data_IF_509744226169
#
_entry.id   IF_509744226169
#
_cell.length_a   1.000
_cell.length_b   1.000
_cell.length_c   1.000
_cell.angle_alpha   90.00
_cell.angle_beta   90.00
_cell.angle_gamma   90.00
#
_symmetry.space_group_name_H-M   'P 1'
#
loop_
_entity.id
_entity.type
_entity.pdbx_description
1 polymer ?
#
# COMPACT_ATOMS: atom_id res chain seq x y z
N UNK A 1 75.79 -22.67 25.87
CA UNK A 1 74.92 -22.90 25.41
C UNK A 1 73.65 -22.46 26.63
N UNK A 2 72.95 -21.52 25.40
CA UNK A 2 71.47 -20.79 26.43
C UNK A 2 70.37 -21.16 25.72
N UNK A 3 69.59 -22.02 27.00
CA UNK A 3 68.15 -22.49 26.74
C UNK A 3 67.10 -21.37 26.74
N UNK A 4 66.57 -20.83 25.43
CA UNK A 4 65.65 -19.50 25.10
C UNK A 4 64.39 -20.73 25.58
N UNK A 5 63.80 -20.36 26.46
CA UNK A 5 62.03 -20.85 27.19
C UNK A 5 61.20 -19.78 26.53
N UNK A 6 60.28 -20.47 25.54
CA UNK A 6 59.87 -19.20 24.84
C UNK A 6 58.12 -19.76 25.80
N UNK A 7 57.55 -18.87 26.23
CA UNK A 7 55.95 -18.79 26.97
C UNK A 7 55.31 -18.88 25.89
N UNK A 8 54.34 -19.10 25.70
CA UNK A 8 53.49 -19.35 25.25
C UNK A 8 51.98 -18.98 25.73
N UNK A 9 51.69 -17.58 25.60
CA UNK A 9 50.35 -16.88 26.25
C UNK A 9 49.15 -17.06 25.43
N UNK A 10 48.42 -18.12 26.29
CA UNK A 10 47.19 -18.60 25.91
C UNK A 10 46.21 -17.38 25.59
N UNK A 11 45.97 -15.97 24.93
CA UNK A 11 45.06 -15.00 25.24
C UNK A 11 43.20 -16.07 24.79
N UNK A 12 42.93 -15.92 25.87
CA UNK A 12 41.59 -16.45 25.79
C UNK A 12 40.46 -15.55 25.55
N UNK A 13 39.94 -15.61 24.27
CA UNK A 13 38.52 -14.70 23.88
C UNK A 13 37.77 -14.81 24.84
N UNK A 14 37.49 -14.05 26.26
CA UNK A 14 36.17 -14.32 26.76
C UNK A 14 34.94 -13.94 25.87
N UNK A 15 34.18 -14.60 24.67
CA UNK A 15 33.00 -14.28 24.25
C UNK A 15 31.46 -14.08 24.87
N UNK A 16 31.84 -12.72 25.88
CA UNK A 16 30.33 -12.06 26.39
C UNK A 16 29.06 -12.38 25.78
N UNK A 17 28.76 -13.20 25.81
CA UNK A 17 27.03 -13.31 25.39
C UNK A 17 26.53 -11.98 26.10
N UNK A 18 26.08 -11.07 25.50
CA UNK A 18 25.28 -10.14 25.75
C UNK A 18 23.93 -10.95 25.64
N UNK A 19 23.27 -11.16 26.91
CA UNK A 19 21.80 -11.61 27.09
C UNK A 19 20.61 -10.41 26.56
N UNK A 20 20.23 -10.36 25.12
CA UNK A 20 19.28 -9.10 25.25
C UNK A 20 18.20 -9.36 26.43
N UNK A 21 18.41 -8.42 26.95
CA UNK A 21 17.22 -9.13 27.98
C UNK A 21 15.33 -8.40 26.84
N UNK A 22 14.85 -9.16 26.81
CA UNK A 22 13.60 -8.86 26.32
C UNK A 22 13.08 -8.49 26.70
N UNK A 23 12.78 -6.87 26.36
CA UNK A 23 11.76 -5.98 27.09
C UNK A 23 10.28 -6.64 27.00
N UNK A 24 9.71 -6.47 28.54
CA UNK A 24 8.66 -6.90 28.94
C UNK A 24 7.59 -6.39 27.93
N UNK A 25 6.51 -6.51 28.17
CA UNK A 25 5.44 -6.14 27.09
C UNK A 25 5.03 -4.82 27.61
N UNK A 26 4.97 -3.95 26.16
CA UNK A 26 4.91 -2.32 26.33
C UNK A 26 3.21 -2.64 27.20
N UNK A 27 3.00 -1.54 27.36
CA UNK A 27 1.68 -0.79 28.02
C UNK A 27 1.15 -0.09 27.17
N UNK A 28 0.01 0.28 26.31
CA UNK A 28 -0.08 0.77 25.29
C UNK A 28 -1.78 1.61 26.02
N UNK A 29 -1.68 3.37 26.04
CA UNK A 29 -3.09 4.00 25.97
C UNK A 29 -3.70 4.09 25.30
N UNK A 30 -4.97 3.96 24.65
CA UNK A 30 -5.98 4.20 23.66
C UNK A 30 -6.08 5.68 23.36
N UNK A 31 -5.89 6.03 22.57
CA UNK A 31 -5.81 7.90 22.71
C UNK A 31 -7.58 8.06 21.87
N UNK A 32 -7.60 9.31 21.88
CA UNK A 32 -8.74 9.47 20.85
C UNK A 32 -8.66 9.02 19.52
N UNK A 33 -9.42 8.84 18.71
CA UNK A 33 -8.92 7.96 17.57
C UNK A 33 -8.23 6.88 16.83
N UNK A 34 -8.10 6.27 18.16
CA UNK A 34 -6.76 4.64 18.00
C UNK A 34 -7.71 3.82 17.97
N UNK A 35 -7.50 2.93 17.14
CA UNK A 35 -8.07 1.52 16.91
C UNK A 35 -7.25 0.47 17.12
N UNK A 36 -7.36 -1.18 17.55
CA UNK A 36 -6.32 -1.89 17.45
C UNK A 36 -5.68 -1.91 16.17
N UNK A 37 -6.44 -1.47 14.82
CA UNK A 37 -5.45 -1.44 13.66
C UNK A 37 -4.33 -0.71 13.52
N UNK A 38 -4.88 0.50 13.25
CA UNK A 38 -3.72 2.12 13.90
C UNK A 38 -2.31 1.36 14.92
N UNK A 39 -2.88 0.99 15.82
CA UNK A 39 -2.06 0.75 17.57
C UNK A 39 -1.06 -0.42 16.72
N UNK A 40 -1.48 -1.69 16.16
CA UNK A 40 -1.13 -2.75 15.15
C UNK A 40 0.09 -1.98 14.01
N UNK A 41 -0.72 -1.03 13.24
CA UNK A 41 0.49 -0.25 12.48
C UNK A 41 2.14 0.08 13.06
N UNK A 42 1.66 1.05 14.37
CA UNK A 42 2.39 1.35 15.20
C UNK A 42 3.89 0.41 15.95
N UNK A 43 3.41 -0.77 16.26
CA UNK A 43 4.25 -1.54 16.54
C UNK A 43 4.36 -2.99 15.92
N UNK A 44 3.95 -2.90 14.37
CA UNK A 44 4.52 -4.20 13.58
C UNK A 44 3.63 -5.54 13.91
N UNK A 45 2.13 -4.92 14.71
CA UNK A 45 1.21 -6.44 15.09
C UNK A 45 0.03 -6.54 14.17
N UNK A 46 -0.72 -7.61 14.33
CA UNK A 46 -1.65 -7.42 13.68
C UNK A 46 -2.96 -6.86 14.78
N UNK A 47 -4.20 -6.47 14.22
CA UNK A 47 -4.98 -6.16 15.18
C UNK A 47 -5.68 -7.64 16.23
N UNK A 48 -5.67 -8.50 15.62
CA UNK A 48 -5.85 -9.90 16.18
C UNK A 48 -4.36 -10.25 17.06
N UNK A 49 -3.60 -10.04 16.92
CA UNK A 49 -2.42 -10.12 18.54
C UNK A 49 -2.61 -9.09 19.44
N UNK A 50 -2.90 -7.99 18.97
CA UNK A 50 -3.31 -7.29 20.11
C UNK A 50 -4.45 -7.49 20.80
N UNK A 51 -5.68 -7.95 20.27
CA UNK A 51 -6.71 -8.08 20.62
C UNK A 51 -6.97 -9.32 21.03
N UNK A 52 -5.91 -10.38 20.80
CA UNK A 52 -5.73 -12.25 21.82
C UNK A 52 -4.92 -11.52 22.95
N UNK A 53 -3.84 -10.69 22.93
CA UNK A 53 -3.03 -10.43 23.96
C UNK A 53 -3.94 -9.99 25.02
N UNK A 54 -4.58 -9.24 25.11
CA UNK A 54 -5.66 -8.42 25.89
C UNK A 54 -6.94 -9.14 25.98
N UNK A 55 -7.46 -9.99 25.81
CA UNK A 55 -8.63 -11.02 25.79
C UNK A 55 -9.60 -9.98 25.55
N UNK A 56 -9.27 -9.60 24.39
CA UNK A 56 -11.04 -8.94 23.71
C UNK A 56 -11.57 -9.50 22.62
N UNK A 57 -12.60 -10.02 23.07
CA UNK A 57 -13.79 -10.47 21.91
C UNK A 57 -13.96 -9.94 20.64
N UNK A 58 -14.35 -8.15 20.69
CA UNK A 58 -13.97 -7.57 19.35
C UNK A 58 -12.93 -6.70 19.10
N UNK A 59 -12.13 -7.03 18.14
CA UNK A 59 -11.23 -5.78 18.15
C UNK A 59 -11.51 -4.74 16.79
N UNK A 60 -12.84 -4.39 17.11
CA UNK A 60 -13.51 -3.23 16.66
C UNK A 60 -13.79 -2.38 17.80
N UNK A 61 -13.87 -2.78 18.78
CA UNK A 61 -13.99 -1.57 20.24
C UNK A 61 -13.06 -1.82 21.11
N UNK A 62 -12.46 -1.00 21.66
CA UNK A 62 -11.08 -0.16 22.20
C UNK A 62 -11.75 1.10 22.72
N UNK A 63 -11.82 1.17 23.99
CA UNK A 63 -12.51 2.41 24.87
C UNK A 63 -11.32 3.61 24.85
N UNK A 64 -11.10 4.98 24.39
CA UNK A 64 -10.13 5.85 24.45
C UNK A 64 -10.08 5.71 26.27
N UNK A 65 -8.72 5.23 26.70
CA UNK A 65 -7.85 5.83 28.17
C UNK A 65 -8.26 3.95 28.62
N UNK A 66 -8.76 2.84 28.01
CA UNK A 66 -7.89 1.56 27.72
C UNK A 66 -6.86 1.44 27.84
N UNK A 67 -5.76 0.38 28.71
CA UNK A 67 -4.61 0.05 28.60
C UNK A 67 -4.80 -1.41 27.85
N UNK A 68 -3.91 -1.70 26.57
CA UNK A 68 -3.57 -2.88 26.28
C UNK A 68 -2.11 -2.98 26.29
N UNK A 69 -1.88 -4.42 26.50
CA UNK A 69 -0.76 -5.09 26.54
C UNK A 69 -0.05 -5.54 24.84
N UNK A 70 0.89 -4.65 24.70
CA UNK A 70 1.53 -4.90 23.41
C UNK A 70 2.37 -5.91 23.48
N UNK A 71 1.83 -7.07 22.91
CA UNK A 71 3.61 -7.81 22.91
C UNK A 71 4.37 -7.98 22.16
N UNK A 72 5.42 -7.99 22.59
CA UNK A 72 6.81 -8.29 22.15
C UNK A 72 6.84 -8.85 20.11
N UNK A 73 7.44 -8.42 19.37
CA UNK A 73 7.74 -8.65 17.77
C UNK A 73 7.56 -10.33 17.96
N UNK A 74 7.26 -11.37 17.58
CA UNK A 74 7.25 -12.75 17.49
C UNK A 74 7.38 -13.68 18.45
N UNK A 75 6.56 -12.74 19.44
CA UNK A 75 6.22 -14.11 21.01
C UNK A 75 4.54 -14.63 20.94
N UNK A 76 3.89 -14.51 18.82
CA UNK A 76 2.88 -15.60 19.15
C UNK A 76 3.17 -16.19 17.70
N UNK A 77 3.62 -17.34 17.76
CA UNK A 77 3.40 -18.25 16.77
C UNK A 77 1.80 -17.89 16.37
N UNK A 78 2.34 -17.47 14.64
CA UNK A 78 1.31 -17.74 13.77
C UNK A 78 0.85 -19.18 13.37
N UNK A 79 -0.24 -19.44 13.69
CA UNK A 79 -1.55 -21.11 13.07
C UNK A 79 -0.55 -21.32 12.22
N UNK A 80 0.03 -22.26 12.13
CA UNK A 80 0.95 -22.92 10.60
C UNK A 80 -0.33 -23.28 9.99
N UNK A 81 -0.34 -22.46 8.61
CA UNK A 81 -0.93 -23.03 7.71
C UNK A 81 -0.64 -24.20 6.44
N UNK A 82 -0.68 -24.70 6.75
CA UNK A 82 -0.89 -25.78 5.54
C UNK A 82 -1.34 -25.73 4.68
N UNK A 83 -0.37 -25.82 3.35
CA UNK A 83 -1.62 -25.81 2.47
C UNK A 83 -1.39 -27.57 1.66
N UNK A 84 -3.06 -27.52 2.03
CA UNK A 84 -3.34 -28.75 1.08
C UNK A 84 -5.30 -28.31 1.03
N UNK A 85 -5.42 -28.85 -0.15
CA UNK A 85 -7.04 -28.80 -1.10
C UNK A 85 -7.14 -27.96 -1.85
N UNK A 86 -7.83 -28.49 -2.97
CA UNK A 86 -8.40 -28.10 -3.88
C UNK A 86 -10.14 -27.60 -3.31
N UNK A 87 -10.31 -27.53 -2.61
CA UNK A 87 -11.92 -27.40 -1.88
C UNK A 87 -12.14 -25.59 -1.85
N UNK A 88 -12.96 -25.43 -2.41
CA UNK A 88 -13.58 -23.94 -2.80
C UNK A 88 -13.90 -23.49 -1.21
N UNK A 89 -12.99 -22.37 -0.79
CA UNK A 89 -13.32 -22.08 0.87
C UNK A 89 -14.61 -21.12 0.56
N UNK A 90 -15.02 -20.96 1.93
CA UNK A 90 -15.85 -20.14 1.70
C UNK A 90 -15.57 -19.21 3.01
N UNK A 91 -16.46 -18.13 3.37
CA UNK A 91 -16.43 -17.33 4.62
C UNK A 91 -17.50 -17.04 4.79
N UNK A 92 -17.82 -17.20 6.04
CA UNK A 92 -19.24 -17.05 6.37
C UNK A 92 -19.19 -15.65 6.91
N UNK A 93 -20.37 -14.28 6.54
CA UNK A 93 -20.18 -12.84 6.65
C UNK A 93 -20.22 -12.74 8.45
N UNK A 94 -19.54 -12.45 9.09
CA UNK A 94 -19.95 -12.23 10.92
C UNK A 94 -20.35 -10.54 10.70
N UNK A 95 -21.14 -10.47 11.78
CA UNK A 95 -21.58 -8.97 12.14
C UNK A 95 -20.60 -7.94 11.93
N UNK A 96 -20.88 -6.71 11.46
CA UNK A 96 -20.10 -5.59 11.41
C UNK A 96 -18.53 -5.67 10.05
N UNK A 97 -18.73 -6.72 9.48
CA UNK A 97 -17.76 -7.48 7.91
C UNK A 97 -18.28 -7.04 6.92
N UNK A 98 -17.70 -6.19 6.41
CA UNK A 98 -18.20 -5.51 5.23
C UNK A 98 -17.69 -6.49 3.49
N UNK A 99 -18.20 -6.45 2.46
CA UNK A 99 -17.11 -7.47 1.29
C UNK A 99 -15.39 -7.06 1.39
N UNK A 100 -15.10 -5.98 1.63
CA UNK A 100 -14.26 -5.21 1.94
C UNK A 100 -13.22 -5.54 2.95
N UNK A 101 -14.04 -5.94 3.81
CA UNK A 101 -12.70 -6.23 5.10
C UNK A 101 -12.64 -7.42 5.00
N UNK A 102 -13.58 -8.83 4.08
CA UNK A 102 -13.76 -9.89 4.16
C UNK A 102 -11.98 -9.99 2.48
N UNK A 103 -12.48 -9.48 1.89
CA UNK A 103 -11.35 -9.16 0.28
C UNK A 103 -10.09 -9.12 1.41
N UNK A 104 -10.09 -8.40 1.69
CA UNK A 104 -8.54 -7.71 2.59
C UNK A 104 -8.26 -9.17 3.11
N UNK A 105 -8.87 -9.95 4.42
CA UNK A 105 -8.69 -11.01 5.09
C UNK A 105 -8.09 -11.79 4.37
N UNK A 106 -8.83 -12.08 2.98
CA UNK A 106 -8.55 -13.41 2.18
C UNK A 106 -7.04 -12.86 0.97
N UNK A 107 -6.47 -11.27 0.83
CA UNK A 107 -5.53 -11.07 0.09
C UNK A 107 -6.27 -10.69 -1.49
N UNK A 108 -7.71 -10.67 -1.66
CA UNK A 108 -8.19 -10.16 -2.89
C UNK A 108 -8.61 -8.46 -3.43
N UNK A 109 -9.06 -8.11 -4.29
CA UNK A 109 -10.15 -7.33 -4.49
C UNK A 109 -11.25 -7.70 -4.20
N UNK A 110 -11.97 -6.76 -3.83
CA UNK A 110 -13.33 -6.45 -3.74
C UNK A 110 -14.12 -6.69 -5.15
N UNK A 111 -13.68 -6.57 -5.85
CA UNK A 111 -14.52 -6.93 -7.30
C UNK A 111 -14.17 -8.32 -7.31
N UNK A 112 -13.13 -8.75 -7.61
CA UNK A 112 -12.53 -10.47 -7.85
C UNK A 112 -13.89 -11.38 -6.45
N UNK A 113 -13.46 -10.82 -5.15
CA UNK A 113 -14.67 -11.31 -4.52
C UNK A 113 -16.06 -11.21 -4.18
N UNK A 114 -16.57 -10.13 -5.17
CA UNK A 114 -17.63 -9.79 -5.59
C UNK A 114 -18.33 -10.58 -7.00
N UNK A 115 -17.22 -10.50 -7.78
CA UNK A 115 -17.83 -11.33 -9.20
C UNK A 115 -17.87 -12.67 -8.61
N UNK A 116 -17.02 -13.55 -7.91
CA UNK A 116 -16.78 -15.05 -7.15
C UNK A 116 -18.25 -15.26 -6.88
N UNK A 117 -18.97 -13.87 -6.31
CA UNK A 117 -20.30 -14.16 -5.43
C UNK A 117 -21.81 -13.40 -6.16
N UNK A 118 -21.28 -13.53 -7.45
CA UNK A 118 -22.71 -12.27 -7.97
C UNK A 118 -23.32 -11.27 -7.52
N UNK A 119 -22.02 -10.31 -6.61
CA UNK A 119 -22.57 -9.23 -6.16
C UNK A 119 -22.19 -8.38 -6.86
N UNK A 120 -23.68 -7.77 -7.13
CA UNK A 120 -23.61 -6.15 -8.49
C UNK A 120 -23.31 -5.25 -7.14
N UNK A 121 -23.95 -4.96 -5.93
CA UNK A 121 -24.00 -4.51 -5.11
C UNK A 121 -22.50 -4.42 -3.77
N UNK A 122 -21.60 -3.68 -3.92
CA UNK A 122 -20.34 -4.21 -2.92
C UNK A 122 -20.28 -3.60 -1.48
N UNK A 123 -21.56 -3.00 -1.30
CA UNK A 123 -22.44 -2.41 0.19
C UNK A 123 -23.17 -3.37 0.93
N UNK A 124 -23.68 -4.50 0.03
CA UNK A 124 -24.46 -5.35 0.65
C UNK A 124 -23.75 -6.97 0.81
N UNK A 125 -23.62 -6.63 1.89
CA UNK A 125 -23.10 -8.37 2.43
C UNK A 125 -24.23 -8.49 3.77
N UNK A 126 -24.85 -9.65 3.76
CA UNK A 126 -25.29 -9.86 5.20
C UNK A 126 -24.99 -10.62 6.02
N UNK A 127 -25.17 -10.53 7.21
CA UNK A 127 -24.75 -11.35 8.31
C UNK A 127 -24.76 -12.67 8.09
N UNK A 128 -24.19 -13.76 8.56
CA UNK A 128 -24.38 -15.29 7.82
C UNK A 128 -24.58 -15.64 6.30
N UNK A 129 -24.17 -14.61 5.48
CA UNK A 129 -23.94 -15.10 4.40
C UNK A 129 -22.64 -15.87 3.85
N UNK A 130 -22.77 -16.68 3.65
CA UNK A 130 -21.57 -17.63 2.91
C UNK A 130 -21.07 -16.81 1.16
N UNK A 131 -20.11 -16.91 1.44
CA UNK A 131 -18.66 -16.19 0.44
C UNK A 131 -17.81 -17.04 -0.29
N UNK A 132 -18.44 -17.58 -1.41
CA UNK A 132 -16.99 -18.37 -2.14
C UNK A 132 -15.85 -17.49 -2.36
N UNK A 133 -14.56 -17.85 -1.58
CA UNK A 133 -13.54 -17.08 -1.63
C UNK A 133 -12.82 -18.08 -2.48
N UNK A 134 -12.66 -17.04 -3.96
CA UNK A 134 -12.20 -17.70 -4.72
C UNK A 134 -10.99 -17.47 -4.34
N UNK A 135 -9.74 -18.83 -5.01
CA UNK A 135 -8.80 -19.06 -4.99
C UNK A 135 -7.62 -18.14 -5.52
N UNK A 136 -7.01 -17.74 -4.32
CA UNK A 136 -6.16 -16.85 -4.03
C UNK A 136 -5.78 -16.25 -5.52
N UNK A 137 -6.28 -15.72 -6.11
CA UNK A 137 -5.65 -14.59 -7.72
C UNK A 137 -4.48 -14.84 -7.90
N UNK A 138 -4.12 -16.35 -8.63
CA UNK A 138 -3.05 -17.39 -9.15
C UNK A 138 -2.09 -15.88 -8.27
N UNK A 139 -1.31 -16.12 -7.69
CA UNK A 139 0.32 -15.93 -7.52
C UNK A 139 0.85 -16.03 -8.81
N UNK A 140 1.40 -15.15 -9.62
CA UNK A 140 2.03 -14.95 -10.96
C UNK A 140 2.27 -16.38 -11.34
N UNK A 141 1.97 -17.14 -12.54
CA UNK A 141 2.13 -18.30 -12.86
C UNK A 141 3.40 -18.58 -12.99
N UNK A 142 3.74 -19.48 -12.12
CA UNK A 142 5.30 -19.86 -11.17
C UNK A 142 6.49 -19.89 -12.69
N UNK A 143 6.97 -18.63 -12.21
CA UNK A 143 7.91 -18.21 -13.44
C UNK A 143 7.72 -17.05 -14.46
N UNK A 144 6.85 -16.49 -14.47
CA UNK A 144 6.49 -15.18 -15.08
C UNK A 144 7.10 -14.17 -14.44
N UNK A 145 8.20 -13.31 -14.27
CA UNK A 145 8.11 -11.71 -13.64
C UNK A 145 8.58 -10.66 -15.30
N UNK A 146 8.11 -9.40 -14.67
CA UNK A 146 8.31 -8.58 -15.25
C UNK A 146 9.19 -7.09 -14.69
N UNK A 147 10.09 -6.86 -15.46
CA UNK A 147 10.79 -5.67 -14.62
C UNK A 147 11.16 -4.45 -15.39
N UNK A 148 10.04 -3.53 -15.96
CA UNK A 148 10.23 -2.78 -16.50
C UNK A 148 11.16 -1.22 -16.56
N UNK A 149 12.39 -1.03 -16.98
CA UNK A 149 13.62 0.08 -16.37
C UNK A 149 12.80 1.50 -16.58
N UNK A 150 11.54 1.39 -15.96
CA UNK A 150 11.53 3.18 -16.38
C UNK A 150 12.58 4.12 -14.81
N UNK A 151 13.14 4.43 -14.78
CA UNK A 151 13.90 5.40 -14.34
C UNK A 151 13.38 6.22 -12.73
N UNK A 152 13.55 6.10 -11.59
CA UNK A 152 13.75 6.40 -10.53
C UNK A 152 13.86 8.11 -10.56
N UNK A 153 13.03 8.84 -10.19
CA UNK A 153 13.04 10.14 -10.27
C UNK A 153 12.16 10.84 -8.66
N UNK A 154 12.97 11.43 -7.79
CA UNK A 154 12.40 12.41 -6.43
C UNK A 154 11.60 12.71 -6.89
N UNK A 155 10.64 13.58 -6.20
CA UNK A 155 9.67 14.63 -6.43
C UNK A 155 10.20 15.76 -6.09
N UNK A 156 10.73 16.67 -6.37
CA UNK A 156 10.94 18.36 -6.16
C UNK A 156 10.76 18.79 -5.35
N UNK A 157 8.93 19.02 -4.84
CA UNK A 157 8.44 19.55 -4.18
C UNK A 157 7.79 18.14 -2.95
N UNK A 158 6.95 18.73 -2.08
CA UNK A 158 6.63 17.77 -1.01
C UNK A 158 5.55 17.32 -1.51
N UNK A 159 4.38 17.62 -2.35
CA UNK A 159 3.11 17.46 -2.79
C UNK A 159 3.37 17.59 -4.11
N UNK A 160 4.22 16.93 -4.93
CA UNK A 160 4.49 16.91 -6.13
C UNK A 160 4.69 15.09 -6.64
N UNK A 161 4.03 13.80 -5.68
CA UNK A 161 5.05 12.69 -6.19
C UNK A 161 4.11 12.35 -7.47
N UNK A 162 3.08 12.87 -8.18
CA UNK A 162 2.28 12.44 -8.99
C UNK A 162 2.65 13.56 -10.51
N UNK A 163 3.66 14.23 -9.93
CA UNK A 163 4.01 14.95 -11.10
C UNK A 163 5.17 14.09 -11.42
N UNK A 164 5.73 13.65 -10.56
CA UNK A 164 7.55 13.08 -10.47
C UNK A 164 6.66 11.45 -10.88
N UNK A 165 5.77 11.26 -10.49
CA UNK A 165 5.31 9.42 -11.59
C UNK A 165 4.98 9.64 -12.59
N UNK A 166 4.40 11.11 -12.89
CA UNK A 166 4.56 10.99 -14.51
C UNK A 166 5.65 11.84 -15.37
N UNK A 167 6.64 12.29 -14.75
CA UNK A 167 7.86 12.24 -15.28
C UNK A 167 9.07 10.85 -15.82
N UNK A 168 8.75 10.28 -14.26
CA UNK A 168 9.22 8.77 -14.47
C UNK A 168 8.66 7.87 -15.61
N UNK A 169 7.44 8.26 -15.90
CA UNK A 169 6.44 7.51 -17.26
C UNK A 169 6.58 8.08 -18.68
N UNK A 170 6.51 9.18 -18.75
CA UNK A 170 7.11 10.08 -19.66
C UNK A 170 8.70 9.55 -20.31
N UNK A 171 10.01 9.73 -19.37
CA UNK A 171 10.77 9.70 -19.43
C UNK A 171 11.02 7.94 -20.25
N UNK A 172 10.41 7.00 -19.69
CA UNK A 172 10.46 5.84 -19.98
C UNK A 172 10.10 5.74 -21.45
N UNK A 173 9.74 6.68 -21.40
CA UNK A 173 8.40 6.61 -23.17
C UNK A 173 9.04 7.61 -24.12
N UNK A 174 10.47 7.93 -23.74
CA UNK A 174 11.71 8.93 -24.25
C UNK A 174 10.90 10.64 -24.95
N UNK A 175 10.26 10.90 -23.64
CA UNK A 175 9.88 12.05 -23.02
C UNK A 175 10.41 12.37 -21.85
N UNK A 176 11.03 13.63 -23.01
CA UNK A 176 11.68 15.05 -21.14
C UNK A 176 11.27 15.89 -20.98
N UNK A 177 10.81 16.31 -20.07
CA UNK A 177 9.78 16.83 -19.31
C UNK A 177 10.70 17.26 -17.65
N UNK A 178 10.25 18.53 -17.34
CA UNK A 178 10.12 18.74 -15.93
C UNK A 178 9.21 18.62 -15.25
N UNK A 179 9.44 18.41 -13.81
CA UNK A 179 8.34 18.73 -12.70
C UNK A 179 7.66 20.03 -13.01
N UNK A 180 8.71 21.02 -12.98
CA UNK A 180 7.82 22.45 -13.47
C UNK A 180 6.88 22.28 -14.33
N UNK A 181 7.21 21.87 -15.45
CA UNK A 181 7.00 21.98 -16.55
C UNK A 181 5.24 21.40 -16.60
N UNK A 182 5.15 20.29 -15.70
CA UNK A 182 3.60 19.39 -15.60
C UNK A 182 3.10 19.84 -14.63
N UNK A 183 3.93 20.76 -13.56
CA UNK A 183 2.90 21.49 -12.57
C UNK A 183 2.12 22.69 -12.98
N UNK A 184 3.04 23.51 -14.09
CA UNK A 184 2.17 24.50 -15.04
C UNK A 184 1.29 23.99 -15.83
N UNK A 185 0.76 23.04 -16.33
CA UNK A 185 -0.31 22.53 -17.20
C UNK A 185 -1.40 21.85 -16.30
N UNK A 186 -1.42 22.17 -14.63
CA UNK A 186 -2.42 21.51 -14.19
C UNK A 186 -2.98 23.18 -13.48
N UNK A 187 -4.14 23.65 -13.66
CA UNK A 187 -4.64 24.51 -12.98
C UNK A 187 -5.25 24.17 -11.31
N UNK A 188 -5.16 25.42 -10.49
CA UNK A 188 -5.70 24.97 -9.16
C UNK A 188 -6.96 24.87 -9.02
N UNK A 189 -7.77 23.87 -8.19
CA UNK A 189 -8.88 23.44 -8.16
C UNK A 189 -8.80 23.06 -6.03
N UNK A 190 -9.76 23.27 -5.72
CA UNK A 190 -10.56 22.54 -4.55
C UNK A 190 -10.83 21.19 -5.00
N UNK A 191 -11.20 20.78 -6.01
CA UNK A 191 -11.45 19.62 -6.79
C UNK A 191 -10.25 18.70 -7.16
N UNK A 192 -9.55 17.72 -6.35
CA UNK A 192 -8.28 17.45 -7.38
C UNK A 192 -8.81 16.58 -9.08
N UNK A 193 -10.17 15.66 -9.08
CA UNK A 193 -10.34 15.67 -10.42
C UNK A 193 -10.43 16.67 -11.92
N UNK A 194 -9.89 17.85 -10.91
CA UNK A 194 -10.02 19.33 -12.08
C UNK A 194 -8.97 20.22 -11.84
N UNK A 195 -7.81 20.09 -11.06
CA UNK A 195 -6.26 20.30 -11.05
C UNK A 195 -5.62 20.24 -9.67
N UNK A 196 -5.03 20.62 -9.43
CA UNK A 196 -4.05 21.03 -8.34
C UNK A 196 -4.58 21.33 -7.20
N UNK A 197 -4.97 20.58 -6.37
CA UNK A 197 -4.88 21.23 -4.45
C UNK A 197 -4.23 21.75 -3.98
N UNK A 198 -4.16 23.01 -3.42
CA UNK A 198 -3.44 23.26 -2.37
C UNK A 198 -1.93 23.60 -3.15
N UNK A 199 -0.93 24.13 -1.94
CA UNK A 199 0.50 24.43 -2.02
C UNK A 199 1.24 23.13 -2.25
N UNK A 200 2.40 22.98 -3.07
CA UNK A 200 2.88 22.33 -3.40
C UNK A 200 4.26 21.82 -2.58
N UNK A 201 4.81 23.20 -1.54
CA UNK A 201 5.25 23.03 -0.99
C UNK A 201 4.54 22.70 0.60
N UNK A 202 3.21 22.64 0.71
CA UNK A 202 2.77 22.34 2.00
C UNK A 202 3.37 21.02 3.05
N UNK A 203 2.91 20.72 4.21
CA UNK A 203 3.13 19.36 4.76
C UNK A 203 2.25 18.23 3.97
N UNK A 204 3.15 17.26 3.80
CA UNK A 204 2.38 16.03 3.36
C UNK A 204 1.67 15.62 4.48
N UNK A 205 0.44 14.68 3.86
CA UNK A 205 -0.87 14.07 4.56
C UNK A 205 -1.85 14.76 5.04
N UNK A 206 -2.26 16.01 4.22
CA UNK A 206 -3.24 16.69 4.94
C UNK A 206 -4.13 16.66 3.87
N UNK A 207 -5.11 17.20 4.10
CA UNK A 207 -6.51 17.44 2.86
C UNK A 207 -6.81 18.87 2.56
N UNK A 208 -6.08 19.54 2.98
CA UNK A 208 -6.00 21.38 2.95
C UNK A 208 -5.00 21.71 1.40
N UNK A 209 -4.00 20.81 1.84
CA UNK A 209 -3.00 20.94 0.60
C UNK A 209 -3.03 19.37 0.46
N UNK A 210 -3.48 19.21 -0.87
CA UNK A 210 -3.43 17.60 -1.32
C UNK A 210 -2.02 17.16 -2.75
N UNK A 211 -2.47 17.43 -3.33
CA UNK A 211 -2.03 17.07 -4.88
C UNK A 211 -3.28 17.07 -6.01
N UNK A 212 -2.98 16.02 -6.82
CA UNK A 212 -3.81 16.04 -7.66
C UNK A 212 -4.03 14.36 -8.24
N UNK A 213 -5.94 14.40 -9.09
CA UNK A 213 -5.79 12.90 -9.35
C UNK A 213 -5.45 12.58 -10.79
N UNK A 214 -5.81 11.76 -11.47
CA UNK A 214 -5.10 11.19 -12.53
C UNK A 214 -5.89 11.91 -13.70
N UNK A 215 -7.18 12.49 -13.59
CA UNK A 215 -7.65 13.46 -15.23
C UNK A 215 -6.91 14.20 -15.55
N UNK A 216 -6.25 15.39 -14.54
CA UNK A 216 -5.58 16.63 -15.11
C UNK A 216 -4.42 16.10 -15.45
N UNK A 217 -3.66 15.01 -14.62
CA UNK A 217 -2.06 14.87 -15.46
C UNK A 217 -2.47 13.87 -16.24
N UNK A 218 -3.28 13.40 -16.45
CA UNK A 218 -3.58 12.67 -18.29
C UNK A 218 -3.82 14.08 -18.91
N UNK A 219 -4.28 14.87 -18.75
CA UNK A 219 -4.47 15.80 -19.44
C UNK A 219 -2.85 16.33 -20.08
N UNK A 220 -1.78 16.69 -18.78
CA UNK A 220 -0.77 16.68 -19.02
C UNK A 220 0.33 15.55 -20.20
N UNK A 221 -0.05 14.86 -19.88
CA UNK A 221 1.11 13.43 -20.65
C UNK A 221 0.47 13.42 -21.91
N UNK A 222 -1.09 13.69 -22.14
CA UNK A 222 -1.19 13.94 -23.82
C UNK A 222 -0.74 14.64 -24.37
N UNK A 223 -0.48 16.36 -23.81
CA UNK A 223 0.25 17.31 -24.41
C UNK A 223 1.50 17.16 -25.03
N UNK A 224 2.22 16.19 -23.98
CA UNK A 224 3.39 15.58 -24.28
C UNK A 224 3.30 14.47 -25.60
N UNK A 225 2.06 14.30 -26.23
CA UNK A 225 1.85 13.50 -27.09
C UNK A 225 1.63 11.63 -26.68
N UNK A 226 1.58 11.40 -25.76
CA UNK A 226 0.72 10.32 -25.33
C UNK A 226 -0.15 9.83 -25.28
N UNK A 227 -0.38 8.34 -25.61
CA UNK A 227 -1.45 8.04 -25.42
C UNK A 227 -1.73 7.52 -23.68
N UNK A 228 -2.77 8.13 -23.19
CA UNK A 228 -3.55 8.15 -21.88
C UNK A 228 -4.50 7.57 -21.43
N UNK A 229 -4.73 6.80 -20.77
CA UNK A 229 -6.33 6.20 -20.60
C UNK A 229 -5.79 6.39 -18.74
N UNK A 230 -7.11 6.64 -18.13
CA UNK A 230 -7.38 7.05 -16.85
C UNK A 230 -8.64 5.79 -16.64
N UNK A 231 -8.49 4.73 -15.65
CA UNK A 231 -9.34 3.98 -15.39
C UNK A 231 -9.05 3.85 -13.70
N UNK A 232 -11.01 3.67 -13.59
CA UNK A 232 -11.28 3.04 -11.88
C UNK A 232 -11.87 1.50 -12.14
N UNK A 233 -11.76 1.37 -10.94
CA UNK A 233 -11.64 -0.31 -10.62
C UNK A 233 -10.63 -1.37 -11.14
N UNK A 234 -9.48 -0.63 -11.02
CA UNK A 234 -7.94 -1.78 -11.92
C UNK A 234 -8.03 -2.77 -10.59
N UNK A 235 -8.23 -3.70 -11.89
CA UNK A 235 -7.35 -4.98 -11.10
C UNK A 235 -6.13 -5.48 -10.91
N UNK A 236 -5.24 -6.62 -10.07
CA UNK A 236 -3.88 -6.85 -10.25
C UNK A 236 -3.96 -7.27 -11.55
N UNK A 237 -4.25 -8.10 -12.52
CA UNK A 237 -4.50 -8.64 -13.50
C UNK A 237 -4.45 -7.93 -14.61
N UNK A 238 -5.18 -6.74 -14.84
CA UNK A 238 -5.20 -5.21 -15.28
C UNK A 238 -3.51 -4.71 -15.39
N UNK A 239 -2.90 -4.92 -14.00
CA UNK A 239 -1.58 -4.10 -13.72
C UNK A 239 -0.81 -5.20 -14.69
N UNK A 240 -0.63 -6.58 -14.21
CA UNK A 240 -0.12 -7.49 -14.93
C UNK A 240 -0.14 -7.31 -16.20
N UNK A 241 -1.06 -6.67 -17.00
CA UNK A 241 -1.22 -7.24 -18.49
C UNK A 241 -1.23 -6.35 -18.97
N UNK A 242 -0.70 -4.91 -18.35
CA UNK A 242 -0.16 -3.78 -18.62
C UNK A 242 1.42 -3.76 -18.75
N UNK A 243 1.92 -3.93 -17.56
CA UNK A 243 3.34 -4.35 -17.93
C UNK A 243 4.27 -5.32 -18.29
N UNK A 244 3.40 -6.87 -18.90
CA UNK A 244 3.29 -7.51 -19.73
C UNK A 244 3.44 -7.20 -21.26
N UNK A 245 2.73 -5.77 -21.30
CA UNK A 245 2.76 -5.22 -22.86
C UNK A 245 3.77 -4.22 -22.77
N UNK A 246 4.78 -3.91 -21.49
CA UNK A 246 5.97 -2.88 -21.49
C UNK A 246 5.63 -1.78 -20.68
N UNK A 247 4.12 -1.61 -20.58
CA UNK A 247 3.23 -0.10 -19.95
C UNK A 247 3.01 -0.27 -18.39
N UNK A 248 4.18 0.86 -18.04
CA UNK A 248 4.08 1.03 -16.62
C UNK A 248 2.92 2.22 -16.36
N UNK A 249 2.70 1.68 -14.96
CA UNK A 249 1.30 2.13 -14.50
C UNK A 249 1.23 3.24 -13.34
N UNK A 250 0.99 4.29 -13.34
CA UNK A 250 0.85 5.57 -12.27
C UNK A 250 -0.98 4.79 -11.37
N UNK A 251 -0.36 4.44 -9.90
CA UNK A 251 -1.33 4.82 -9.03
C UNK A 251 -1.34 5.35 -8.04
N UNK A 252 -3.06 5.93 -7.71
CA UNK A 252 -2.65 6.66 -6.37
C UNK A 252 -3.31 5.76 -5.38
N UNK A 253 -2.50 6.09 -4.16
CA UNK A 253 -2.93 5.54 -2.85
C UNK A 253 -2.75 6.03 -1.54
N UNK A 254 -3.27 5.76 -0.19
CA UNK A 254 -2.93 6.76 0.98
C UNK A 254 -1.62 5.60 1.33
N UNK A 255 -0.72 6.27 2.20
CA UNK A 255 0.09 5.84 3.52
C UNK A 255 -0.71 6.04 4.53
N UNK A 256 -1.42 6.43 4.88
CA UNK A 256 -2.36 6.41 6.07
C UNK A 256 -3.68 5.37 5.95
N UNK A 257 -4.28 4.39 6.40
CA UNK A 257 -5.50 4.25 6.44
C UNK A 257 -6.63 4.38 7.11
N UNK A 258 -6.82 5.96 6.83
CA UNK A 258 -7.78 6.76 6.68
C UNK A 258 -9.11 6.45 5.22
N UNK A 259 -10.54 6.78 6.24
CA UNK A 259 -11.33 6.42 5.01
C UNK A 259 -11.26 7.85 4.27
N UNK A 260 -10.92 8.72 4.79
CA UNK A 260 -10.86 10.38 4.06
C UNK A 260 -11.78 11.05 4.06
N UNK A 261 -12.33 11.80 3.65
CA UNK A 261 -13.08 12.87 3.55
C UNK A 261 -13.90 13.16 2.53
N UNK A 262 -15.12 13.07 2.25
CA UNK A 262 -16.08 13.25 1.15
C UNK A 262 -16.36 14.16 1.00
N UNK A 263 -16.30 15.27 0.04
CA UNK A 263 -17.10 16.75 -0.20
C UNK A 263 -18.31 16.44 -0.96
N UNK A 264 -19.45 16.20 -0.37
CA UNK A 264 -20.82 15.99 -0.94
C UNK A 264 -20.97 17.27 -1.84
N UNK A 265 -20.86 18.74 -1.70
CA UNK A 265 -21.12 19.69 -2.24
C UNK A 265 -20.60 19.37 -4.10
N UNK A 266 -19.17 18.50 -4.04
CA UNK A 266 -18.06 18.49 -5.40
C UNK A 266 -18.61 17.02 -5.96
N UNK A 267 -18.59 16.49 -4.80
CA UNK A 267 -18.80 14.78 -5.12
C UNK A 267 -17.18 14.04 -5.38
N UNK A 268 -16.48 14.51 -4.78
CA UNK A 268 -15.42 14.37 -4.73
C UNK A 268 -14.93 13.51 -3.35
N UNK A 269 -13.85 12.82 -3.40
CA UNK A 269 -13.46 12.33 -1.96
C UNK A 269 -11.65 12.48 -1.66
N UNK A 270 -11.38 13.06 -0.80
CA UNK A 270 -10.06 13.46 -0.54
C UNK A 270 -9.79 12.31 1.15
N UNK A 271 -8.19 11.26 0.38
CA UNK A 271 -7.41 10.74 1.56
C UNK A 271 -6.49 11.02 1.88
N UNK A 272 -6.65 11.24 3.38
CA UNK A 272 -5.48 11.68 4.22
C UNK A 272 -4.16 11.10 3.98
N UNK A 273 -2.87 11.26 3.62
CA UNK A 273 -1.60 10.67 3.15
C UNK A 273 -2.18 10.32 1.80
N UNK A 274 -2.71 11.02 0.81
CA UNK A 274 -2.01 10.61 -0.51
C UNK A 274 -1.02 10.50 -1.29
N UNK A 275 -0.56 9.39 -2.22
CA UNK A 275 0.30 9.56 -2.49
C UNK A 275 0.38 8.47 -3.76
N UNK A 276 1.33 8.67 -4.89
CA UNK A 276 1.55 8.03 -6.37
C UNK A 276 2.77 6.79 -6.16
N UNK A 277 2.46 6.46 -6.40
CA UNK A 277 3.57 5.10 -7.19
C UNK A 277 3.55 5.01 -8.96
N UNK A 278 4.71 4.84 -9.38
CA UNK A 278 4.60 3.78 -10.69
C UNK A 278 5.03 2.37 -10.29
N UNK A 279 4.15 2.22 -10.91
CA UNK A 279 4.22 -0.14 -11.02
C UNK A 279 4.73 -0.66 -12.30
N UNK A 280 6.33 -0.65 -11.88
CA UNK A 280 6.96 -0.54 -13.11
C UNK A 280 7.37 -2.72 -12.72
N UNK A 281 6.80 -3.48 -12.67
CA UNK A 281 7.01 -4.74 -13.01
C UNK A 281 6.29 -5.85 -11.44
N UNK A 282 6.20 -6.88 -12.12
CA UNK A 282 5.94 -8.26 -10.76
C UNK A 282 6.60 -9.01 -10.55
N UNK A 283 6.74 -9.90 -9.68
CA UNK A 283 7.37 -11.00 -9.69
C UNK A 283 6.24 -11.78 -8.81
N UNK A 284 6.27 -13.07 -8.54
CA UNK A 284 5.91 -13.84 -7.30
C UNK A 284 5.39 -13.67 -6.00
N UNK A 285 6.32 -12.51 -5.77
CA UNK A 285 6.17 -11.94 -4.22
C UNK A 285 5.63 -10.26 -4.24
N UNK A 286 5.14 -9.76 -5.49
CA UNK A 286 4.25 -8.94 -5.67
C UNK A 286 4.58 -7.93 -7.10
N UNK A 287 5.03 -6.40 -6.24
CA UNK A 287 4.90 -5.62 -7.43
C UNK A 287 6.01 -4.89 -7.04
N UNK A 288 7.08 -4.35 -8.04
CA UNK A 288 7.84 -3.61 -7.98
C UNK A 288 7.04 -1.79 -8.62
N UNK A 289 7.57 -0.78 -7.71
CA UNK A 289 6.93 0.34 -7.48
C UNK A 289 8.86 1.35 -7.41
N UNK A 290 8.03 2.09 -8.40
CA UNK A 290 9.06 3.38 -8.16
C UNK A 290 7.89 4.36 -7.04
N UNK A 291 8.79 4.99 -6.46
CA UNK A 291 8.22 5.82 -5.17
C UNK A 291 9.27 7.14 -5.33
N UNK A 292 8.57 8.54 -5.40
CA UNK A 292 8.88 9.28 -5.96
C UNK A 292 9.14 10.07 -4.76
N UNK A 293 9.42 10.02 -3.38
CA UNK A 293 9.25 10.39 -1.71
C UNK A 293 10.62 10.08 -1.88
N UNK A 294 11.11 10.76 -0.46
CA UNK A 294 12.41 10.40 0.29
C UNK A 294 13.67 10.57 -0.98
N UNK A 295 13.75 11.14 -1.68
CA UNK A 295 14.94 11.14 -3.01
C UNK A 295 14.85 10.40 -3.89
N UNK A 296 13.32 8.77 -4.09
CA UNK A 296 13.38 8.37 -4.90
C UNK A 296 13.76 7.03 -4.86
N UNK A 297 12.80 5.88 -4.89
CA UNK A 297 13.32 4.56 -4.82
C UNK A 297 12.62 3.84 -5.65
N UNK A 298 13.30 2.38 -5.34
CA UNK A 298 12.03 1.50 -6.21
C UNK A 298 12.25 0.18 -4.93
N UNK A 299 11.60 -0.32 -4.56
CA UNK A 299 11.03 -1.44 -3.78
C UNK A 299 9.78 -2.33 -4.22
N UNK A 300 9.62 -3.05 -3.97
CA UNK A 300 8.80 -4.34 -4.11
C UNK A 300 7.36 -4.46 -2.83
N UNK A 301 6.17 -4.09 -2.55
CA UNK A 301 5.18 -4.54 -2.20
C UNK A 301 4.16 -5.77 -2.68
N UNK A 302 3.85 -6.18 -1.82
CA UNK A 302 3.03 -7.45 -1.93
C UNK A 302 1.74 -6.50 -2.15
N UNK A 303 1.00 -6.03 -2.38
CA UNK A 303 -0.26 -4.90 -2.55
C UNK A 303 0.02 -3.24 -3.01
N UNK A 304 -0.30 -3.33 -3.51
CA UNK A 304 -0.98 -0.95 -3.15
C UNK A 304 -1.44 -1.09 -2.25
N UNK A 305 -0.56 0.07 -1.08
CA UNK A 305 -1.46 0.64 -0.19
C UNK A 305 -2.34 1.08 -0.33
N UNK A 306 -3.91 0.63 0.59
CA UNK A 306 -4.94 1.15 0.54
C UNK A 306 -5.75 1.89 -1.11
N UNK A 307 -5.11 1.67 -2.36
CA UNK A 307 -5.37 1.79 -3.51
C UNK A 307 -6.93 1.96 -3.52
N UNK A 308 -7.58 1.12 -3.08
CA UNK A 308 -9.32 0.94 -2.95
C UNK A 308 -9.98 2.48 -2.26
N UNK A 309 -9.44 2.77 -1.64
CA UNK A 309 -9.66 4.06 -1.41
C UNK A 309 -9.88 5.39 -2.65
N UNK A 310 -8.92 4.81 -2.95
CA UNK A 310 -9.09 5.76 -4.54
C UNK A 310 -9.76 5.17 -5.57
N UNK A 311 -10.62 4.31 -5.23
CA UNK A 311 -10.99 3.20 -6.28
C UNK A 311 -10.60 2.70 -7.29
N UNK A 312 -9.20 1.72 -6.28
CA UNK A 312 -8.50 1.67 -7.59
C UNK A 312 -7.83 2.36 -9.00
N UNK A 313 -7.96 3.68 -8.91
CA UNK A 313 -7.39 4.44 -9.71
C UNK A 313 -6.13 4.29 -10.32
N UNK A 314 -6.26 4.73 -11.92
CA UNK A 314 -4.44 4.45 -12.13
C UNK A 314 -5.03 4.98 -13.59
N UNK A 315 -3.17 5.08 -13.80
CA UNK A 315 -3.09 5.82 -15.09
C UNK A 315 -2.73 5.40 -15.83
N UNK A 316 -2.70 4.72 -16.98
CA UNK A 316 -1.83 3.74 -18.09
C UNK A 316 -1.57 5.07 -19.20
N UNK A 317 -0.33 4.70 -19.80
CA UNK A 317 0.12 5.40 -20.61
C UNK A 317 1.31 4.61 -21.96
N UNK A 318 1.26 4.98 -22.76
CA UNK A 318 2.25 4.61 -24.16
C UNK A 318 2.67 5.44 -24.93
N UNK A 319 3.56 5.33 -25.90
CA UNK A 319 3.70 6.18 -26.77
C UNK A 319 2.85 6.43 -27.48
N UNK A 320 2.55 7.37 -28.33
CA UNK A 320 1.71 8.21 -29.55
C UNK A 320 2.08 8.00 -30.75
#
# INVERSE_FOLDING_TARGET
MRRIIVLLVWVGLLFSTTTVLADGPIVYVVRPGDNLFRIGLRYGLSPQQIASANHLSNVSQVAVGQRLVIPAPGAASAPAYSPASTAQSYHVVSSGEGLYRIALRYGLSVQALAAANSITSINHVYVGQRLVIPGRAASAPAGKSVLLQVPVLAQEHSLTCEAAAARMVAAYLGKSVTEAWLQAQLSTYANPHKGFRGDIDAEFGGIANYGVYAEPLAQALRVLGLNVEVRYGVGYTDLRAALESGQPVIVWLSQFASPGYYDQADGFRLVPGEHSYVVVGYDANGYWVNDPLNGGRRFRVRAIPHWELFNNMALFASAG
#
